data_IF_493474052664
#
_entry.id   IF_493474052664
#
_cell.length_a   1.000
_cell.length_b   1.000
_cell.length_c   1.000
_cell.angle_alpha   90.00
_cell.angle_beta   90.00
_cell.angle_gamma   90.00
#
_symmetry.space_group_name_H-M   'P 1'
#
loop_
_entity.id
_entity.type
_entity.pdbx_description
1 polymer ?
#
# COMPACT_ATOMS: atom_id res chain seq x y z
N UNK A 1 31.29 20.77 58.87
CA UNK A 1 30.96 21.74 58.35
C UNK A 1 30.97 21.42 56.89
N UNK A 2 30.04 21.64 55.89
CA UNK A 2 29.72 20.86 54.77
C UNK A 2 29.08 19.56 54.31
N UNK A 3 27.73 19.86 54.62
CA UNK A 3 26.45 18.57 54.18
C UNK A 3 25.08 19.44 53.81
N UNK A 4 24.65 18.58 52.71
CA UNK A 4 23.54 18.74 51.97
C UNK A 4 22.61 19.75 51.47
N UNK A 5 22.65 20.40 50.20
CA UNK A 5 21.61 21.16 49.70
C UNK A 5 20.70 19.53 49.28
N UNK A 6 19.44 19.86 49.65
CA UNK A 6 18.23 19.14 48.79
C UNK A 6 17.86 20.45 47.94
N UNK A 7 17.91 19.91 46.72
CA UNK A 7 16.73 20.82 45.33
C UNK A 7 16.35 19.71 44.78
N UNK A 8 15.05 19.65 44.46
CA UNK A 8 13.75 19.22 44.03
C UNK A 8 14.72 18.59 42.19
N UNK A 9 13.91 17.24 42.79
CA UNK A 9 13.96 16.47 40.91
C UNK A 9 12.77 17.43 39.93
N UNK A 10 13.18 18.37 39.10
CA UNK A 10 12.40 19.03 38.53
C UNK A 10 11.78 17.92 37.77
N UNK A 11 10.50 17.96 37.46
CA UNK A 11 9.53 17.06 36.80
C UNK A 11 9.44 17.30 35.85
N UNK A 12 10.05 18.33 34.59
CA UNK A 12 9.73 18.44 33.57
C UNK A 12 10.61 18.12 31.89
N UNK A 13 10.58 17.02 32.36
CA UNK A 13 11.21 16.41 30.89
C UNK A 13 10.17 15.35 30.24
N UNK A 14 9.07 15.39 30.28
CA UNK A 14 7.71 14.51 29.46
C UNK A 14 6.93 15.84 28.49
N UNK A 15 7.38 15.41 26.65
CA UNK A 15 7.50 16.39 25.92
C UNK A 15 8.65 16.43 24.99
N UNK A 16 9.31 15.77 24.02
CA UNK A 16 10.29 15.68 23.43
C UNK A 16 9.28 14.79 22.17
N UNK A 17 8.95 15.88 21.28
CA UNK A 17 7.90 15.12 20.11
C UNK A 17 9.61 14.24 19.46
N UNK A 18 8.99 13.40 19.73
CA UNK A 18 8.92 12.07 18.95
C UNK A 18 7.98 11.63 17.93
N UNK A 19 7.05 12.19 17.35
CA UNK A 19 5.97 12.10 16.48
C UNK A 19 6.04 11.91 14.81
N UNK A 20 7.55 12.07 14.54
CA UNK A 20 7.97 11.67 13.23
C UNK A 20 8.55 10.48 13.08
N UNK A 21 7.36 9.36 11.87
CA UNK A 21 7.96 8.27 12.02
C UNK A 21 9.29 8.35 11.44
N UNK A 22 9.72 9.02 10.39
CA UNK A 22 11.00 9.06 9.84
C UNK A 22 12.47 8.91 10.76
N UNK A 23 12.58 10.03 11.57
CA UNK A 23 13.29 10.05 12.12
C UNK A 23 13.83 9.20 13.12
N UNK A 24 12.42 7.96 14.13
CA UNK A 24 12.79 6.54 14.70
C UNK A 24 13.38 5.53 13.72
N UNK A 25 13.10 5.79 12.53
CA UNK A 25 13.43 4.52 11.67
C UNK A 25 15.32 4.92 11.36
N UNK A 26 15.64 5.67 11.26
CA UNK A 26 16.85 5.99 11.37
C UNK A 26 17.67 5.70 12.45
N UNK A 27 17.17 5.78 13.65
CA UNK A 27 18.20 5.82 14.82
C UNK A 27 17.82 4.68 15.02
N UNK A 28 16.77 3.77 14.67
CA UNK A 28 16.70 2.38 14.49
C UNK A 28 17.80 1.34 13.63
N UNK A 29 17.86 2.08 12.20
CA UNK A 29 18.63 1.62 11.30
C UNK A 29 20.33 1.59 11.75
N UNK A 30 20.49 2.43 12.56
CA UNK A 30 21.92 2.57 13.22
C UNK A 30 22.20 1.38 14.21
N UNK A 31 21.18 1.11 14.78
CA UNK A 31 21.89 0.16 16.09
C UNK A 31 21.99 -1.25 15.26
N UNK A 32 22.26 -1.20 13.65
CA UNK A 32 22.69 -2.36 12.62
C UNK A 32 21.60 -3.50 13.73
N UNK A 33 19.98 -3.50 13.39
CA UNK A 33 19.39 -5.01 13.85
C UNK A 33 19.40 -5.87 13.24
N UNK A 34 19.31 -7.00 13.90
CA UNK A 34 19.19 -8.25 13.08
C UNK A 34 17.62 -9.00 13.25
N UNK A 35 17.02 -9.31 12.57
CA UNK A 35 15.35 -9.72 12.31
C UNK A 35 15.63 -10.84 12.43
N UNK A 36 15.00 -11.77 13.61
CA UNK A 36 15.29 -13.08 14.11
C UNK A 36 14.25 -13.40 12.86
N UNK A 37 14.21 -14.13 12.28
CA UNK A 37 13.32 -14.55 11.16
C UNK A 37 14.23 -15.38 9.61
N UNK A 38 13.75 -16.68 9.35
CA UNK A 38 14.32 -16.75 7.87
C UNK A 38 13.95 -16.57 6.77
N UNK A 39 12.50 -15.88 7.16
CA UNK A 39 12.11 -16.01 5.78
C UNK A 39 11.29 -13.90 6.08
N UNK A 40 11.24 -12.90 5.34
CA UNK A 40 11.26 -11.77 5.31
C UNK A 40 10.19 -11.40 4.04
N UNK A 41 8.52 -11.17 4.25
CA UNK A 41 8.15 -10.85 3.34
C UNK A 41 7.84 -9.19 3.19
N UNK A 42 8.34 -7.88 2.35
CA UNK A 42 8.36 -7.31 2.68
C UNK A 42 7.15 -6.63 1.31
N UNK A 43 5.86 -6.28 1.88
CA UNK A 43 4.80 -5.66 0.96
C UNK A 43 4.89 -4.16 0.62
N UNK A 44 4.14 -3.28 -0.83
CA UNK A 44 4.47 -1.96 -0.84
C UNK A 44 5.72 -1.63 -1.49
N UNK A 45 6.97 -2.12 -1.30
CA UNK A 45 8.10 -2.03 -1.45
C UNK A 45 8.39 -0.54 -2.50
N UNK A 46 7.74 -0.42 -3.34
CA UNK A 46 7.48 1.24 -4.66
C UNK A 46 7.88 2.46 -3.42
N UNK A 47 7.17 2.29 -2.39
CA UNK A 47 6.49 3.28 -1.31
C UNK A 47 7.24 3.51 0.02
N UNK A 48 8.55 2.54 -0.10
CA UNK A 48 10.09 2.18 1.00
C UNK A 48 10.98 3.54 0.58
N UNK A 49 11.71 3.40 1.88
CA UNK A 49 13.19 4.31 1.85
C UNK A 49 14.06 3.90 1.91
N UNK A 50 15.26 4.36 1.80
CA UNK A 50 16.46 3.42 0.82
C UNK A 50 16.72 3.43 2.72
N UNK A 51 16.36 3.94 3.84
CA UNK A 51 16.83 3.45 5.12
C UNK A 51 15.98 1.75 5.18
N UNK A 52 14.98 1.46 4.73
CA UNK A 52 14.81 0.47 5.30
C UNK A 52 15.56 -0.45 4.55
N UNK A 53 15.18 0.10 2.91
CA UNK A 53 15.89 -1.30 2.13
C UNK A 53 17.59 -1.79 2.57
N UNK A 54 18.08 -0.28 3.32
CA UNK A 54 19.68 -1.03 3.74
C UNK A 54 19.57 -1.87 4.88
N UNK A 55 18.85 -1.55 5.75
CA UNK A 55 18.73 -2.69 6.98
C UNK A 55 17.85 -4.31 6.01
N UNK A 56 17.04 -4.39 5.91
CA UNK A 56 17.21 -5.15 4.99
C UNK A 56 17.64 -5.91 4.22
N UNK A 57 18.78 -5.30 3.40
CA UNK A 57 20.23 -5.72 2.89
C UNK A 57 21.24 -6.33 4.15
N UNK A 58 20.98 -5.68 4.99
CA UNK A 58 22.34 -6.30 6.35
C UNK A 58 21.93 -8.07 6.67
N UNK A 59 20.47 -8.52 6.02
CA UNK A 59 19.60 -9.31 7.08
C UNK A 59 20.04 -10.87 6.05
N UNK A 60 21.43 -10.94 5.64
CA UNK A 60 22.09 -11.89 4.70
C UNK A 60 21.74 -13.11 5.36
N UNK A 61 20.88 -13.85 6.68
CA UNK A 61 20.75 -14.77 6.97
C UNK A 61 19.24 -15.27 6.35
N UNK A 62 18.24 -14.53 6.25
CA UNK A 62 17.10 -14.28 5.67
C UNK A 62 16.95 -14.28 4.05
N UNK A 63 15.70 -15.58 3.48
CA UNK A 63 15.42 -14.69 2.38
C UNK A 63 14.40 -14.03 2.86
N UNK A 64 14.53 -12.64 1.91
CA UNK A 64 13.81 -11.65 1.72
C UNK A 64 12.75 -11.59 0.43
N UNK A 65 11.70 -11.36 0.24
CA UNK A 65 10.68 -11.72 -0.94
C UNK A 65 10.09 -10.04 -0.61
N UNK A 66 10.38 -9.47 -1.82
CA UNK A 66 9.55 -7.86 -2.09
C UNK A 66 8.64 -8.26 -3.13
N UNK A 67 7.39 -7.43 -2.48
CA UNK A 67 6.09 -7.40 -3.40
C UNK A 67 5.93 -5.95 -3.45
N UNK A 68 5.26 -5.69 -4.64
CA UNK A 68 5.09 -4.21 -5.34
C UNK A 68 4.75 -3.82 -6.75
N UNK A 69 4.57 -2.61 -6.77
CA UNK A 69 4.33 -2.29 -7.66
C UNK A 69 4.76 -1.29 -8.59
N UNK A 70 5.61 -1.19 -9.36
CA UNK A 70 6.30 -0.48 -9.92
C UNK A 70 5.69 1.03 -10.27
N UNK A 71 4.34 0.73 -11.29
CA UNK A 71 3.48 1.51 -11.86
C UNK A 71 2.67 2.65 -11.19
N UNK A 72 2.90 2.24 -9.60
CA UNK A 72 1.98 2.38 -8.67
C UNK A 72 3.02 3.67 -7.62
N UNK A 73 4.11 3.82 -8.04
CA UNK A 73 4.53 4.50 -7.03
C UNK A 73 4.45 6.15 -7.38
N UNK A 74 3.90 7.04 -6.47
CA UNK A 74 3.15 8.54 -6.35
C UNK A 74 4.20 9.29 -5.52
N UNK A 75 5.08 8.71 -4.85
CA UNK A 75 6.32 9.71 -4.34
C UNK A 75 7.18 10.15 -5.05
N UNK A 76 7.75 10.13 -5.78
CA UNK A 76 8.92 10.72 -6.60
C UNK A 76 9.49 12.07 -6.05
N UNK A 77 8.07 12.86 -6.19
CA UNK A 77 8.26 14.26 -5.46
C UNK A 77 9.17 15.28 -4.63
N UNK A 78 8.81 13.26 -3.34
CA UNK A 78 9.83 13.78 -2.67
C UNK A 78 10.95 13.73 -2.25
N UNK A 79 12.01 12.98 -3.21
CA UNK A 79 13.20 12.62 -3.71
C UNK A 79 13.53 11.09 -3.55
N UNK A 80 12.27 10.34 -3.77
CA UNK A 80 12.42 9.27 -3.08
C UNK A 80 13.00 8.62 -4.40
N UNK A 81 14.00 7.52 -3.77
CA UNK A 81 15.14 7.10 -5.10
C UNK A 81 13.72 5.93 -5.31
N UNK A 82 13.66 5.59 -6.36
CA UNK A 82 12.90 4.05 -6.64
C UNK A 82 13.57 2.96 -5.94
N UNK A 83 12.71 2.42 -5.25
CA UNK A 83 13.23 1.41 -4.02
C UNK A 83 13.38 0.40 -5.07
N UNK A 84 12.73 0.16 -5.75
CA UNK A 84 12.16 -0.96 -6.72
C UNK A 84 13.18 -1.19 -7.61
N UNK A 85 13.44 0.10 -8.25
CA UNK A 85 15.17 -0.10 -8.86
C UNK A 85 16.31 -0.13 -8.09
N UNK A 86 17.14 -0.62 -6.92
CA UNK A 86 17.96 -0.49 -6.50
C UNK A 86 17.68 -2.07 -6.02
N UNK A 87 16.78 -2.83 -5.95
CA UNK A 87 16.33 -4.07 -6.18
C UNK A 87 17.01 -5.03 -6.81
N UNK A 88 18.63 -6.01 -6.76
CA UNK A 88 18.72 -6.68 -7.74
C UNK A 88 18.57 -7.98 -7.31
N UNK A 89 17.40 -8.43 -7.64
CA UNK A 89 16.57 -9.60 -7.26
C UNK A 89 15.71 -10.04 -8.24
N UNK A 90 16.19 -11.54 -8.56
CA UNK A 90 14.65 -12.23 -9.90
C UNK A 90 13.34 -11.76 -9.93
N UNK A 91 12.87 -11.48 -10.93
CA UNK A 91 11.45 -10.27 -10.46
C UNK A 91 10.34 -11.85 -11.19
N UNK A 92 9.57 -11.68 -10.45
CA UNK A 92 8.26 -12.53 -10.76
C UNK A 92 6.83 -11.61 -11.29
N UNK A 93 6.56 -11.49 -12.23
CA UNK A 93 5.15 -10.46 -12.48
C UNK A 93 4.19 -11.25 -12.15
N UNK A 94 2.63 -10.88 -11.61
CA UNK A 94 1.34 -11.54 -11.09
C UNK A 94 0.55 -10.37 -12.30
N UNK A 95 0.39 -11.49 -13.28
CA UNK A 95 -0.46 -10.66 -14.28
C UNK A 95 -1.90 -10.84 -13.95
N UNK A 96 -2.59 -11.81 -13.30
CA UNK A 96 -3.83 -11.66 -13.02
C UNK A 96 -4.95 -11.71 -12.08
N UNK A 97 -5.53 -10.44 -11.90
CA UNK A 97 -6.38 -9.75 -11.30
C UNK A 97 -7.45 -10.34 -10.83
N UNK A 98 -7.55 -10.75 -9.24
CA UNK A 98 -8.75 -10.99 -8.44
C UNK A 98 -9.70 -9.74 -8.72
N UNK A 99 -9.64 -8.19 -8.67
CA UNK A 99 -10.65 -7.57 -8.52
C UNK A 99 -11.43 -7.16 -9.17
N UNK A 100 -10.95 -7.51 -10.70
CA UNK A 100 -11.84 -6.91 -11.97
C UNK A 100 -11.77 -7.89 -12.88
N UNK A 101 -12.66 -7.87 -13.96
CA UNK A 101 -12.88 -8.40 -15.14
C UNK A 101 -12.16 -8.48 -16.23
N UNK A 102 -12.33 -9.17 -17.42
CA UNK A 102 -11.36 -8.91 -18.59
C UNK A 102 -11.46 -7.61 -19.16
N UNK A 103 -12.68 -7.08 -18.90
CA UNK A 103 -13.37 -5.96 -19.84
C UNK A 103 -12.22 -3.92 -19.31
N UNK A 104 -11.81 -4.35 -17.78
CA UNK A 104 -11.12 -3.42 -17.31
C UNK A 104 -9.68 -3.85 -17.45
N UNK A 105 -9.50 -5.12 -17.48
CA UNK A 105 -7.97 -5.46 -17.53
C UNK A 105 -7.12 -4.94 -18.91
N UNK A 106 -8.46 -5.57 -19.95
CA UNK A 106 -7.92 -5.06 -21.29
C UNK A 106 -7.80 -3.31 -21.42
N UNK A 107 -8.31 -2.55 -20.69
CA UNK A 107 -8.23 -1.10 -20.95
C UNK A 107 -6.97 -0.80 -20.10
N UNK A 108 -6.69 -1.09 -19.09
CA UNK A 108 -5.53 -1.13 -17.91
C UNK A 108 -4.09 -1.97 -18.67
N UNK A 109 -4.33 -2.49 -19.45
CA UNK A 109 -3.55 -3.18 -20.31
C UNK A 109 -2.97 -2.43 -21.32
N UNK A 110 -3.84 -1.59 -22.31
CA UNK A 110 -3.45 -0.86 -23.17
C UNK A 110 -3.25 0.39 -22.26
N UNK A 111 -3.04 1.21 -21.30
CA UNK A 111 -2.37 2.41 -20.83
C UNK A 111 -1.35 1.43 -20.09
N UNK A 112 -1.48 0.77 -19.73
CA UNK A 112 0.27 -0.07 -19.31
C UNK A 112 1.49 -0.03 -20.45
N UNK A 113 0.94 -0.80 -21.88
CA UNK A 113 1.37 -1.02 -22.90
C UNK A 113 2.03 0.81 -23.32
N UNK A 114 1.63 1.98 -22.85
CA UNK A 114 2.03 3.18 -23.09
C UNK A 114 2.86 3.68 -22.56
N UNK A 115 3.24 2.79 -21.30
CA UNK A 115 4.03 2.89 -20.47
C UNK A 115 5.52 2.24 -20.60
N UNK A 116 5.43 1.11 -21.27
CA UNK A 116 6.58 0.35 -21.62
C UNK A 116 6.33 -1.10 -20.93
N UNK A 117 5.14 -1.39 -20.78
CA UNK A 117 4.97 -2.67 -20.22
C UNK A 117 4.74 -3.65 -21.45
N UNK A 118 5.20 -4.84 -21.59
CA UNK A 118 5.04 -6.00 -22.19
C UNK A 118 4.13 -7.12 -21.67
N UNK A 119 4.20 -7.06 -20.85
CA UNK A 119 3.03 -8.13 -20.31
C UNK A 119 1.69 -8.08 -20.04
N UNK A 120 0.63 -8.21 -20.41
CA UNK A 120 -0.69 -7.43 -20.60
C UNK A 120 -0.86 -8.05 -18.82
N UNK A 121 -2.30 -7.38 -18.24
CA UNK A 121 -2.72 -7.21 -17.09
C UNK A 121 -4.26 -8.67 -17.65
N UNK A 122 -4.70 -9.69 -17.05
CA UNK A 122 -5.88 -10.26 -17.11
C UNK A 122 -6.84 -10.53 -16.22
N UNK A 123 -7.79 -10.19 -16.50
CA UNK A 123 -8.93 -10.04 -15.22
C UNK A 123 -9.85 -11.24 -15.22
N UNK A 124 -10.14 -11.79 -14.18
CA UNK A 124 -11.01 -12.84 -14.18
C UNK A 124 -12.65 -12.63 -14.38
N UNK A 125 -12.93 -13.59 -15.17
CA UNK A 125 -14.05 -14.59 -15.88
C UNK A 125 -14.81 -14.20 -14.92
N UNK A 126 -15.19 -14.66 -13.85
CA UNK A 126 -16.16 -14.59 -12.38
C UNK A 126 -16.48 -13.30 -12.12
N UNK A 127 -15.59 -12.41 -12.17
CA UNK A 127 -15.81 -11.17 -11.94
C UNK A 127 -16.58 -9.91 -12.58
N UNK A 128 -17.96 -9.72 -12.86
CA UNK A 128 -19.06 -8.38 -13.79
C UNK A 128 -17.98 -7.66 -13.64
N UNK A 129 -17.74 -6.60 -14.52
CA UNK A 129 -17.46 -5.58 -14.82
C UNK A 129 -17.61 -4.51 -16.24
N UNK A 130 -18.61 -3.82 -15.84
CA UNK A 130 -19.23 -2.76 -16.18
C UNK A 130 -18.13 -1.48 -16.46
N UNK A 131 -17.72 -0.92 -18.11
CA UNK A 131 -17.35 0.41 -18.04
C UNK A 131 -18.88 1.04 -18.60
N UNK A 132 -18.89 2.01 -18.08
CA UNK A 132 -20.04 3.23 -18.78
C UNK A 132 -19.39 4.26 -19.01
N UNK A 133 -19.40 4.90 -20.16
CA UNK A 133 -18.83 5.65 -21.14
C UNK A 133 -20.39 6.92 -21.23
N UNK A 134 -21.36 7.22 -21.27
CA UNK A 134 -22.18 7.46 -21.19
C UNK A 134 -22.59 7.63 -19.69
N UNK A 135 -22.42 9.74 -19.06
CA UNK A 135 -23.22 10.11 -17.87
C UNK A 135 -24.27 9.77 -17.53
N UNK A 136 -25.04 9.72 -18.37
CA UNK A 136 -26.61 9.69 -18.19
C UNK A 136 -27.36 8.33 -17.67
N UNK A 137 -25.93 7.52 -18.16
CA UNK A 137 -26.50 5.79 -17.20
C UNK A 137 -26.12 5.58 -15.89
N UNK A 138 -26.44 5.73 -15.24
CA UNK A 138 -25.94 5.18 -13.46
C UNK A 138 -26.63 3.96 -13.33
N UNK A 139 -26.02 2.82 -13.17
CA UNK A 139 -25.84 1.72 -12.75
C UNK A 139 -26.04 1.78 -11.71
N UNK A 140 -27.08 0.20 -11.20
CA UNK A 140 -27.05 0.50 -9.59
C UNK A 140 -25.86 0.16 -8.89
N UNK A 141 -25.19 0.97 -8.13
CA UNK A 141 -24.25 0.68 -7.37
C UNK A 141 -24.20 0.92 -6.03
N UNK A 142 -23.85 0.18 -4.78
CA UNK A 142 -23.57 0.30 -4.05
C UNK A 142 -22.53 1.24 -2.57
N UNK A 143 -22.12 1.50 -3.43
CA UNK A 143 -20.67 2.84 -2.86
C UNK A 143 -20.11 3.43 -4.43
N UNK A 144 -19.29 4.46 -4.50
CA UNK A 144 -19.10 5.33 -5.13
C UNK A 144 -17.85 5.80 -5.02
N UNK A 145 -16.64 6.13 -5.19
CA UNK A 145 -14.98 6.18 -5.27
C UNK A 145 -14.81 7.57 -6.09
N UNK A 146 -14.44 8.48 -6.00
CA UNK A 146 -13.82 9.39 -6.63
C UNK A 146 -12.63 9.95 -6.21
N UNK A 147 -11.83 10.48 -7.28
CA UNK A 147 -10.72 11.35 -7.13
C UNK A 147 -10.56 12.60 -6.65
N UNK A 148 -11.53 13.36 -7.05
CA UNK A 148 -11.74 15.16 -6.83
C UNK A 148 -13.21 14.99 -6.29
N UNK A 149 -13.41 15.79 -5.02
CA UNK A 149 -14.22 16.55 -4.99
C UNK A 149 -15.81 15.92 -4.70
N UNK A 150 -16.66 15.37 -3.92
CA UNK A 150 -17.69 14.57 -4.18
C UNK A 150 -18.49 14.44 -5.48
N UNK A 151 -18.75 14.16 -6.17
CA UNK A 151 -19.76 14.02 -7.06
C UNK A 151 -20.76 13.46 -6.40
N UNK A 152 -22.13 14.58 -6.42
CA UNK A 152 -23.38 14.45 -5.34
C UNK A 152 -24.12 13.31 -6.18
N UNK A 153 -23.79 12.82 -4.61
CA UNK A 153 -25.09 10.85 -4.64
C UNK A 153 -25.80 10.75 -5.96
N UNK A 154 -25.88 9.39 -5.89
CA UNK A 154 -27.44 8.62 -6.18
C UNK A 154 -28.43 8.45 -4.70
N UNK A 155 -29.21 9.42 -4.33
CA UNK A 155 -30.23 8.99 -3.55
C UNK A 155 -31.28 8.12 -3.76
N UNK A 156 -31.72 7.29 -4.44
CA UNK A 156 -32.77 6.01 -3.59
C UNK A 156 -32.77 4.80 -4.05
N UNK A 157 -32.76 3.42 -3.30
CA UNK A 157 -33.90 2.85 -3.14
C UNK A 157 -34.09 2.84 -1.58
N UNK A 158 -35.37 3.16 -0.98
CA UNK A 158 -35.59 2.41 0.21
C UNK A 158 -35.71 1.05 0.51
N UNK A 159 -35.03 0.35 1.42
CA UNK A 159 -34.61 -1.15 1.29
C UNK A 159 -36.47 -1.76 1.87
N UNK A 160 -36.13 -2.80 1.16
CA UNK A 160 -37.39 -3.45 1.28
C UNK A 160 -36.35 -4.92 1.69
N UNK A 161 -36.42 -5.19 3.05
CA UNK A 161 -36.04 -6.17 3.30
C UNK A 161 -36.96 -7.43 2.79
N UNK A 162 -36.68 -8.41 2.30
CA UNK A 162 -37.12 -9.45 2.31
C UNK A 162 -36.11 -10.67 1.71
N UNK A 163 -34.91 -11.13 2.61
CA UNK A 163 -34.08 -12.26 2.47
C UNK A 163 -35.06 -13.67 2.36
N UNK A 164 -35.57 -14.38 1.52
CA UNK A 164 -35.79 -15.81 2.00
C UNK A 164 -34.58 -16.83 1.87
N UNK A 165 -34.03 -17.39 3.29
CA UNK A 165 -33.65 -18.18 3.11
C UNK A 165 -34.85 -19.13 3.44
N UNK A 166 -34.50 -20.69 2.53
CA UNK A 166 -34.63 -21.84 3.71
C UNK A 166 -33.52 -22.64 3.34
N UNK A 167 -32.82 -22.31 4.59
CA UNK A 167 -32.23 -23.70 5.23
C UNK A 167 -32.96 -25.05 5.10
N UNK A 168 -32.57 -25.87 4.47
CA UNK A 168 -32.96 -27.06 4.70
C UNK A 168 -31.94 -28.05 4.61
N UNK A 169 -32.03 -28.83 5.53
CA UNK A 169 -30.84 -29.98 6.15
C UNK A 169 -30.52 -31.20 4.35
#
# INVERSE_FOLDING_TARGET
MAGSVPSRVDETKRRRGYDSLPGHLKVWAQTEPRIDADFILFDEAQDSDGVMLSVLGLQRHAQIIYVGDPYQQIYEWRGAVNAMAQIDVPERALTESFRFGPTFAALASCVLALLGERTPIRGQDGIGSIMVEDPNISPPVDAILCRSRPCSRPRQRPATRTCPRPFRD
#
